data_IF_632417793683
#
_entry.id   IF_632417793683
#
_cell.length_a   1.000
_cell.length_b   1.000
_cell.length_c   1.000
_cell.angle_alpha   90.00
_cell.angle_beta   90.00
_cell.angle_gamma   90.00
#
_symmetry.space_group_name_H-M   'P 1'
#
loop_
_entity.id
_entity.type
_entity.pdbx_description
1 polymer ?
#
# COMPACT_ATOMS: atom_id res chain seq x y z
N UNK A 1 -15.47 19.67 -0.68
CA UNK A 1 -15.63 19.76 -0.46
C UNK A 1 -14.47 20.30 -0.66
N UNK A 2 -14.25 20.04 -0.84
CA UNK A 2 -13.55 19.91 -0.48
C UNK A 2 -12.63 19.23 -1.01
N UNK A 3 -11.85 18.71 -0.25
CA UNK A 3 -10.86 17.46 0.09
C UNK A 3 -10.60 17.67 -1.30
N UNK A 4 -10.76 16.64 -2.05
CA UNK A 4 -9.93 15.62 -3.02
C UNK A 4 -10.44 16.64 -4.30
N UNK A 5 -10.74 17.53 -4.69
CA UNK A 5 -11.12 18.35 -5.52
C UNK A 5 -10.19 19.53 -5.50
N UNK A 6 -10.19 20.26 -4.77
CA UNK A 6 -9.12 21.04 -4.41
C UNK A 6 -7.76 20.70 -4.02
N UNK A 7 -7.41 19.30 -4.20
CA UNK A 7 -6.09 18.92 -3.50
C UNK A 7 -5.14 19.14 -4.95
N UNK A 8 -4.01 19.20 -4.90
CA UNK A 8 -2.75 19.55 -5.40
C UNK A 8 -2.95 18.43 -6.39
N UNK A 9 -3.14 16.66 -6.06
CA UNK A 9 -2.76 16.16 -7.22
C UNK A 9 -4.36 16.17 -8.21
N UNK A 10 -5.43 16.46 -7.67
CA UNK A 10 -6.80 16.49 -8.40
C UNK A 10 -6.46 17.46 -9.53
N UNK A 11 -5.74 18.64 -9.30
CA UNK A 11 -5.44 20.02 -9.61
C UNK A 11 -4.12 19.54 -11.01
N UNK A 12 -3.16 18.87 -10.48
CA UNK A 12 -2.00 18.49 -10.66
C UNK A 12 -2.84 17.86 -12.60
N UNK A 13 -3.96 16.28 -12.02
CA UNK A 13 -4.34 15.29 -13.18
C UNK A 13 -5.02 16.23 -14.21
N UNK A 14 -5.95 17.05 -13.85
CA UNK A 14 -6.90 17.98 -14.42
C UNK A 14 -6.30 18.69 -15.69
N UNK A 15 -5.11 19.78 -14.68
CA UNK A 15 -4.95 20.55 -15.39
C UNK A 15 -3.40 20.48 -16.44
N UNK A 16 -2.95 19.32 -15.81
CA UNK A 16 -1.61 18.45 -16.29
C UNK A 16 -1.18 17.70 -16.31
N UNK A 17 -2.10 16.66 -17.04
CA UNK A 17 -2.09 15.48 -16.87
C UNK A 17 -1.09 14.50 -17.70
N UNK A 18 -0.21 15.02 -19.01
CA UNK A 18 1.48 14.15 -19.13
C UNK A 18 2.10 13.93 -17.74
N UNK A 19 1.98 15.45 -17.04
CA UNK A 19 2.94 15.71 -15.74
C UNK A 19 1.99 14.17 -14.99
N UNK A 20 1.19 14.91 -14.81
CA UNK A 20 0.70 13.42 -13.32
C UNK A 20 0.88 12.28 -14.12
N UNK A 21 0.67 11.83 -15.26
CA UNK A 21 1.08 10.47 -15.50
C UNK A 21 2.58 10.20 -15.33
N UNK A 22 3.44 10.87 -15.47
CA UNK A 22 4.69 10.92 -15.92
C UNK A 22 5.06 10.61 -14.21
N UNK A 23 4.27 11.31 -12.95
CA UNK A 23 4.83 11.23 -11.96
C UNK A 23 4.36 10.09 -11.03
N UNK A 24 3.01 9.71 -11.25
CA UNK A 24 2.54 8.13 -11.36
C UNK A 24 2.93 7.18 -11.74
N UNK A 25 4.14 7.17 -12.55
CA UNK A 25 4.89 6.20 -13.45
C UNK A 25 6.25 5.90 -12.35
N UNK A 26 6.53 7.18 -12.08
CA UNK A 26 7.68 7.19 -11.68
C UNK A 26 7.61 6.43 -10.16
N UNK A 27 6.69 6.73 -9.44
CA UNK A 27 5.97 6.55 -8.11
C UNK A 27 5.91 4.78 -8.29
N UNK A 28 4.98 4.45 -9.18
CA UNK A 28 5.07 2.84 -9.18
C UNK A 28 6.23 2.26 -9.20
N UNK A 29 7.35 2.94 -10.23
CA UNK A 29 8.70 2.58 -10.53
C UNK A 29 9.18 2.05 -9.31
N UNK A 30 9.03 3.35 -8.43
CA UNK A 30 9.74 3.42 -7.22
C UNK A 30 9.41 2.63 -6.14
N UNK A 31 8.24 2.51 -5.90
CA UNK A 31 7.30 1.71 -4.65
C UNK A 31 7.64 0.01 -5.15
N UNK A 32 7.12 -0.17 -6.60
CA UNK A 32 7.55 -1.61 -6.99
C UNK A 32 8.67 -2.13 -6.27
N UNK A 33 9.73 -0.91 -7.00
CA UNK A 33 10.75 -1.43 -6.90
C UNK A 33 11.27 -2.07 -5.12
N UNK A 34 10.96 -1.09 -4.29
CA UNK A 34 11.49 -1.02 -3.21
C UNK A 34 10.36 -2.04 -2.17
N UNK A 35 9.09 -2.21 -2.40
CA UNK A 35 8.22 -3.32 -2.08
C UNK A 35 9.29 -4.72 -2.44
N UNK A 36 9.24 -5.01 -3.48
CA UNK A 36 10.00 -6.18 -4.23
C UNK A 36 11.55 -6.68 -3.55
N UNK A 37 11.77 -5.68 -2.68
CA UNK A 37 13.22 -5.57 -2.10
C UNK A 37 12.87 -6.42 -0.82
N UNK A 38 11.89 -5.59 -0.22
CA UNK A 38 11.30 -6.11 1.17
C UNK A 38 10.97 -7.13 1.02
N UNK A 39 9.73 -7.38 0.24
CA UNK A 39 9.20 -9.20 -0.21
C UNK A 39 10.16 -9.88 -0.42
N UNK A 40 11.53 -10.01 -0.97
CA UNK A 40 12.21 -11.08 -1.04
C UNK A 40 13.37 -11.27 -0.21
N UNK A 41 13.42 -10.38 0.70
CA UNK A 41 14.01 -10.36 1.84
C UNK A 41 12.88 -11.18 3.09
N UNK A 42 11.56 -10.76 3.16
CA UNK A 42 11.11 -11.49 3.33
C UNK A 42 11.04 -12.77 3.79
N UNK A 43 10.61 -13.30 2.27
CA UNK A 43 11.04 -14.76 2.13
C UNK A 43 12.23 -15.37 2.39
N UNK A 44 13.42 -14.69 2.17
CA UNK A 44 14.62 -15.39 2.34
C UNK A 44 15.35 -15.65 3.95
N UNK A 45 14.14 -14.51 4.82
CA UNK A 45 14.17 -14.75 6.31
C UNK A 45 12.66 -15.75 6.72
N UNK A 46 11.80 -16.63 5.56
CA UNK A 46 11.13 -17.39 5.93
C UNK A 46 10.14 -16.71 6.76
N UNK A 47 9.58 -15.37 6.73
CA UNK A 47 8.51 -14.72 7.31
C UNK A 47 7.27 -14.47 6.31
N UNK A 48 7.93 -14.80 4.80
CA UNK A 48 6.69 -14.66 3.88
C UNK A 48 6.78 -15.96 3.14
N UNK A 49 5.65 -16.36 2.48
CA UNK A 49 5.44 -17.74 1.77
C UNK A 49 6.38 -17.60 0.40
N UNK A 50 6.92 -18.61 0.50
CA UNK A 50 7.89 -19.00 -0.65
C UNK A 50 7.26 -18.83 -2.06
N UNK A 51 5.79 -19.30 -2.07
CA UNK A 51 5.02 -19.48 -3.30
C UNK A 51 4.44 -18.32 -3.46
N UNK A 52 4.61 -17.12 -3.16
CA UNK A 52 4.25 -15.69 -3.58
C UNK A 52 4.70 -15.39 -4.61
N UNK A 53 4.11 -14.63 -5.74
CA UNK A 53 4.91 -13.89 -6.75
C UNK A 53 4.92 -12.72 -6.53
N UNK A 54 6.22 -12.05 -6.28
CA UNK A 54 6.70 -11.08 -5.93
C UNK A 54 6.14 -9.80 -6.53
N UNK A 55 6.56 -10.36 -8.23
CA UNK A 55 6.37 -9.15 -9.21
C UNK A 55 4.56 -8.99 -9.01
N UNK A 56 3.48 -9.94 -8.46
CA UNK A 56 2.67 -9.49 -8.55
C UNK A 56 1.94 -8.83 -6.95
N UNK A 57 2.66 -9.41 -6.73
CA UNK A 57 2.19 -8.87 -4.68
C UNK A 57 2.75 -7.48 -4.89
N UNK A 58 3.88 -7.39 -5.53
CA UNK A 58 4.30 -5.31 -5.26
C UNK A 58 3.63 -4.49 -6.09
N UNK A 59 2.77 -5.11 -7.24
CA UNK A 59 1.91 -4.39 -7.92
C UNK A 59 0.66 -4.19 -7.33
N UNK A 60 0.17 -5.43 -6.90
CA UNK A 60 -0.86 -5.08 -6.21
C UNK A 60 -0.88 -4.23 -4.79
N UNK A 61 0.37 -3.87 -4.25
CA UNK A 61 0.24 -3.37 -3.09
C UNK A 61 0.37 -1.99 -3.51
N UNK A 62 1.22 -1.64 -4.16
CA UNK A 62 1.14 -0.06 -5.11
C UNK A 62 -0.36 0.10 -5.76
N UNK A 63 -0.99 -0.90 -6.34
CA UNK A 63 -2.66 0.03 -6.36
C UNK A 63 -3.39 -0.39 -5.73
N UNK A 64 -2.79 -1.00 -4.82
CA UNK A 64 -4.15 -0.80 -3.17
C UNK A 64 -3.94 0.41 -2.48
N UNK A 65 -2.47 0.94 -2.33
CA UNK A 65 -2.09 1.91 -1.68
C UNK A 65 -2.24 3.55 -2.40
N UNK A 66 -3.15 3.31 -3.94
CA UNK A 66 -3.67 4.02 -4.95
C UNK A 66 -5.51 4.21 -4.44
N UNK A 67 -5.90 2.99 -4.23
CA UNK A 67 -7.12 2.92 -4.18
C UNK A 67 -7.90 3.60 -2.71
N UNK A 68 -7.00 3.17 -1.59
CA UNK A 68 -7.28 3.19 -0.39
C UNK A 68 -7.37 4.88 -0.29
N UNK A 69 -6.70 5.43 -1.46
CA UNK A 69 -6.71 7.20 -1.20
C UNK A 69 -7.89 7.39 -1.78
N UNK A 70 -8.65 6.58 -2.67
CA UNK A 70 -9.78 7.33 -3.46
C UNK A 70 -11.07 7.62 -2.46
N UNK A 71 -11.59 8.75 -2.25
CA UNK A 71 -12.84 9.12 -0.94
C UNK A 71 -14.01 9.03 -1.58
N UNK A 72 -14.31 8.49 -2.85
CA UNK A 72 -15.52 8.10 -3.04
C UNK A 72 -15.46 6.65 -2.37
N UNK A 73 -14.68 5.33 -2.52
CA UNK A 73 -14.56 4.45 -1.49
C UNK A 73 -14.52 4.20 -0.40
N UNK A 74 -13.68 5.42 0.16
CA UNK A 74 -12.93 5.50 1.34
C UNK A 74 -13.45 6.80 1.79
N UNK A 75 -14.65 6.73 2.43
CA UNK A 75 -15.03 8.35 2.71
C UNK A 75 -14.42 8.96 4.17
N UNK A 76 -13.73 10.24 4.20
CA UNK A 76 -13.37 10.54 5.38
C UNK A 76 -13.97 10.51 6.63
N UNK A 77 -15.12 10.88 6.19
CA UNK A 77 -15.89 10.61 7.41
C UNK A 77 -15.97 9.18 7.96
N UNK A 78 -16.12 8.12 7.28
CA UNK A 78 -16.09 6.89 7.93
C UNK A 78 -14.47 5.63 8.06
N UNK A 79 -13.42 6.63 7.48
CA UNK A 79 -12.09 6.28 8.06
C UNK A 79 -10.95 7.24 7.78
N UNK A 80 -10.51 7.45 8.97
CA UNK A 80 -8.85 8.47 9.20
C UNK A 80 -8.29 7.95 8.07
N UNK A 81 -7.17 8.41 7.61
CA UNK A 81 -5.56 8.00 6.98
C UNK A 81 -5.25 7.01 7.33
N UNK A 82 -5.01 7.28 8.54
CA UNK A 82 -4.40 6.10 9.78
C UNK A 82 -4.66 4.46 10.03
N UNK A 83 -6.55 4.73 9.75
CA UNK A 83 -7.03 3.70 10.13
C UNK A 83 -7.14 2.77 8.71
N UNK A 84 -6.90 3.53 7.74
CA UNK A 84 -6.67 2.94 5.88
C UNK A 84 -5.59 2.66 6.08
N UNK A 85 -4.50 3.24 6.44
CA UNK A 85 -2.95 2.34 6.12
C UNK A 85 -2.75 1.34 7.32
N UNK A 86 -3.32 1.09 8.07
CA UNK A 86 -3.49 0.22 9.09
C UNK A 86 -3.82 -0.95 9.05
N UNK A 87 -5.41 -0.42 8.49
CA UNK A 87 -5.96 -1.62 7.37
C UNK A 87 -5.97 -2.34 6.34
N UNK A 88 -5.11 -1.57 5.84
CA UNK A 88 -4.76 -2.29 4.42
C UNK A 88 -3.12 -3.13 5.11
N UNK A 89 -2.45 -2.34 5.60
CA UNK A 89 -1.04 -3.23 5.66
C UNK A 89 -1.55 -4.46 6.56
N UNK A 90 -2.72 -4.97 7.47
CA UNK A 90 -3.03 -5.73 8.13
C UNK A 90 -3.72 -6.78 7.50
N UNK A 91 -4.25 -6.20 6.19
CA UNK A 91 -4.95 -7.28 5.28
C UNK A 91 -3.49 -7.64 4.23
N UNK A 92 -2.57 -6.71 4.05
CA UNK A 92 -1.44 -6.82 3.23
C UNK A 92 -0.93 -8.09 3.68
N UNK A 93 -0.13 -8.15 4.81
CA UNK A 93 0.68 -8.94 5.56
C UNK A 93 -0.05 -10.32 5.94
N UNK A 94 -0.95 -10.30 6.52
CA UNK A 94 -2.09 -11.31 6.49
C UNK A 94 -1.80 -12.51 5.48
N UNK A 95 -2.09 -11.75 4.20
CA UNK A 95 -2.12 -12.63 3.10
C UNK A 95 -0.87 -13.42 2.55
N UNK A 96 0.34 -12.87 2.95
CA UNK A 96 2.03 -13.38 2.68
C UNK A 96 2.45 -13.99 3.45
N UNK A 97 1.66 -13.79 4.96
CA UNK A 97 2.88 -14.40 5.57
C UNK A 97 2.79 -15.85 6.14
N UNK A 98 4.49 -16.11 6.48
CA UNK A 98 4.10 -17.79 6.91
C UNK A 98 3.28 -17.70 8.19
N UNK A 99 3.32 -18.74 9.12
CA UNK A 99 3.31 -19.24 10.43
C UNK A 99 4.19 -18.08 11.86
N UNK A 100 5.28 -18.45 10.78
CA UNK A 100 6.58 -17.67 11.70
C UNK A 100 5.97 -16.09 11.38
N UNK A 101 5.88 -15.97 10.27
CA UNK A 101 5.67 -14.17 9.89
C UNK A 101 4.23 -13.85 10.64
N UNK A 102 3.23 -14.96 11.08
CA UNK A 102 2.09 -14.32 11.71
C UNK A 102 2.31 -14.06 12.96
N UNK A 103 3.08 -14.83 13.65
CA UNK A 103 3.30 -14.61 15.19
C UNK A 103 4.45 -13.33 15.22
N UNK A 104 4.79 -13.42 14.80
CA UNK A 104 6.13 -12.20 14.56
C UNK A 104 4.74 -10.49 14.25
N UNK A 105 4.18 -10.87 13.40
CA UNK A 105 2.56 -9.78 13.27
C UNK A 105 2.14 -9.62 14.55
N UNK A 106 1.19 -10.66 15.08
CA UNK A 106 0.74 -10.85 16.18
C UNK A 106 1.23 -9.90 17.14
N UNK A 107 3.00 -10.90 17.37
CA UNK A 107 3.72 -9.62 18.84
C UNK A 107 3.77 -8.41 18.53
N UNK A 108 3.81 -7.77 17.16
CA UNK A 108 4.00 -6.49 16.93
C UNK A 108 2.80 -5.44 17.42
N UNK A 109 1.54 -6.26 16.91
CA UNK A 109 0.25 -5.54 16.94
C UNK A 109 0.04 -5.57 18.39
N UNK A 110 0.18 -6.76 19.49
CA UNK A 110 -0.03 -6.81 20.35
C UNK A 110 1.06 -5.59 21.47
N UNK A 111 2.01 -5.20 21.46
CA UNK A 111 2.97 -4.10 21.49
C UNK A 111 2.41 -2.63 21.06
N UNK A 112 1.83 -2.75 20.72
CA UNK A 112 1.45 -1.47 20.04
C UNK A 112 0.09 -0.71 20.98
N UNK A 113 0.25 0.43 21.58
CA UNK A 113 -0.60 1.49 22.37
C UNK A 113 -2.02 1.30 21.83
#
# INVERSE_FOLDING_TARGET
>A
LKGEKTSPQHQLRKYYPNIHNELQKKQFDFMTKSVKKSLTKGVEMKLFRPSIDIDFISRMYFNGMVGIKNVDMFPIEKYSPEQLMENYLDYHLRAIVTEDGMKLLSSYIKTKP
#
